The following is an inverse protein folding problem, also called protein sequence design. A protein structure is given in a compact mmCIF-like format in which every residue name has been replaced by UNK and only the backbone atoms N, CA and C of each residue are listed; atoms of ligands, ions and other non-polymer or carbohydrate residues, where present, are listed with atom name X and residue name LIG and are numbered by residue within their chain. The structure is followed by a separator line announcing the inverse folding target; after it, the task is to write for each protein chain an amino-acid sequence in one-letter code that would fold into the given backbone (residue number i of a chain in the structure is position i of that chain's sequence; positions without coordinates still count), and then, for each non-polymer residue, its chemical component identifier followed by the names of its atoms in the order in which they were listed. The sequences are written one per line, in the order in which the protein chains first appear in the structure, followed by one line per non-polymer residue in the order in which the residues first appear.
data_IF_052047961493
#
_entry.id   IF_052047961493
#
_cell.length_a   1.000
_cell.length_b   1.000
_cell.length_c   1.000
_cell.angle_alpha   90.00
_cell.angle_beta   90.00
_cell.angle_gamma   90.00
#
_symmetry.space_group_name_H-M   'P 1'
#
loop_
_entity.id
_entity.type
_entity.pdbx_description
1 polymer ?
#
# COMPACT_ATOMS: atom_id res chain seq x y z
N UNK A 1 -9.81 5.67 -24.55
CA UNK A 1 -8.35 4.89 -23.75
C UNK A 1 -7.90 6.58 -22.91
N UNK A 2 -7.33 6.12 -21.79
CA UNK A 2 -6.84 7.78 -20.91
C UNK A 2 -5.53 7.66 -20.59
N UNK A 3 -4.71 6.93 -20.97
CA UNK A 3 -3.12 6.53 -21.56
C UNK A 3 -2.53 6.76 -22.86
N UNK A 4 -1.22 7.20 -23.10
CA UNK A 4 -0.77 7.31 -24.23
C UNK A 4 0.58 6.43 -24.22
N UNK A 5 0.76 5.97 -25.31
CA UNK A 5 2.22 4.99 -25.62
C UNK A 5 3.06 5.34 -24.82
N UNK A 6 3.46 6.98 -24.36
CA UNK A 6 4.40 7.40 -23.53
C UNK A 6 4.16 7.16 -21.79
N UNK A 7 2.80 6.79 -21.73
CA UNK A 7 2.76 6.61 -20.24
C UNK A 7 1.91 8.05 -19.70
N UNK A 8 1.22 8.50 -20.50
CA UNK A 8 1.39 9.97 -19.83
C UNK A 8 -0.45 10.31 -20.10
N UNK A 9 -1.06 10.69 -19.26
CA UNK A 9 -2.64 11.50 -19.21
C UNK A 9 -2.79 11.34 -20.38
N UNK A 10 -3.83 11.05 -21.18
CA UNK A 10 -4.23 11.59 -22.24
C UNK A 10 -6.05 11.53 -22.50
N UNK A 11 -6.62 11.51 -21.07
CA UNK A 11 -8.12 11.32 -20.67
C UNK A 11 -8.96 12.44 -20.20
N UNK A 12 -8.28 13.33 -20.70
CA UNK A 12 -8.90 15.10 -20.74
C UNK A 12 -9.17 15.06 -18.66
N UNK A 13 -10.52 15.53 -18.46
CA UNK A 13 -11.39 15.76 -17.67
C UNK A 13 -11.99 14.19 -16.94
N UNK A 14 -11.63 13.30 -17.48
CA UNK A 14 -11.87 11.69 -17.49
C UNK A 14 -11.80 11.28 -16.02
N UNK A 15 -12.37 10.46 -14.93
CA UNK A 15 -12.13 9.70 -14.10
C UNK A 15 -12.24 8.58 -13.43
N UNK A 16 -10.83 8.30 -13.48
CA UNK A 16 -10.55 6.73 -13.66
C UNK A 16 -10.64 6.14 -12.71
N UNK A 17 -11.45 4.84 -12.29
CA UNK A 17 -11.19 4.23 -11.01
C UNK A 17 -10.69 2.68 -11.02
N UNK A 18 -9.27 2.57 -10.57
CA UNK A 18 -8.47 1.55 -10.07
C UNK A 18 -9.07 0.72 -8.88
N UNK A 19 -9.27 -0.03 -9.67
CA UNK A 19 -10.37 -1.11 -8.42
C UNK A 19 -9.23 -1.95 -7.44
N UNK A 20 -8.40 -1.74 -6.90
CA UNK A 20 -7.07 -2.55 -6.50
C UNK A 20 -6.59 -3.59 -7.18
N UNK A 21 -5.99 -4.41 -6.24
CA UNK A 21 -4.95 -5.46 -6.53
C UNK A 21 -4.27 -4.95 -7.82
N UNK A 22 -2.84 -4.32 -7.19
CA UNK A 22 -2.20 -4.02 -7.82
C UNK A 22 -0.99 -4.62 -7.19
N UNK A 23 -0.77 -5.27 -6.58
CA UNK A 23 0.46 -5.91 -5.84
C UNK A 23 0.79 -7.55 -6.39
N UNK A 24 1.40 -7.97 -5.93
CA UNK A 24 1.36 -9.40 -5.43
C UNK A 24 1.97 -10.65 -6.85
N UNK A 25 1.42 -10.23 -7.96
CA UNK A 25 1.58 -11.20 -9.45
C UNK A 25 2.43 -10.35 -10.39
N UNK A 26 3.51 -9.37 -10.08
CA UNK A 26 4.46 -8.97 -11.39
C UNK A 26 5.70 -8.97 -10.70
N UNK A 27 6.38 -8.15 -11.37
CA UNK A 27 7.91 -7.94 -11.14
C UNK A 27 8.13 -6.17 -11.17
N UNK A 28 7.03 -5.62 -11.29
CA UNK A 28 7.15 -4.42 -11.77
C UNK A 28 6.03 -3.73 -10.69
N UNK A 29 5.56 -3.80 -9.51
CA UNK A 29 4.85 -3.03 -8.75
C UNK A 29 4.92 -2.08 -7.93
N UNK A 30 6.36 -1.67 -7.81
CA UNK A 30 6.72 -0.03 -7.46
C UNK A 30 6.46 0.60 -8.60
N UNK A 31 6.44 0.00 -9.73
CA UNK A 31 6.81 0.90 -10.96
C UNK A 31 5.14 0.77 -11.03
N UNK A 32 4.13 -0.28 -11.53
CA UNK A 32 2.73 0.34 -11.59
C UNK A 32 2.01 1.31 -9.99
N UNK A 33 2.62 1.21 -8.81
CA UNK A 33 2.20 2.61 -8.14
C UNK A 33 2.77 3.74 -8.64
N UNK A 34 3.62 3.95 -9.00
CA UNK A 34 4.72 4.86 -9.71
C UNK A 34 4.00 5.70 -10.85
N UNK A 35 3.57 4.63 -11.65
CA UNK A 35 2.82 5.35 -12.77
C UNK A 35 1.08 5.77 -12.50
N UNK A 36 0.29 4.89 -11.61
CA UNK A 36 -0.78 5.41 -11.09
C UNK A 36 -0.39 7.31 -10.23
N UNK A 37 0.47 7.35 -9.38
CA UNK A 37 0.75 8.59 -8.90
C UNK A 37 1.03 9.11 -9.92
N UNK A 38 1.93 8.67 -11.13
CA UNK A 38 1.77 10.42 -11.88
C UNK A 38 0.77 10.66 -12.77
N UNK A 39 -0.17 9.42 -13.16
CA UNK A 39 -1.26 9.54 -13.82
C UNK A 39 -2.42 10.43 -13.06
N UNK A 40 -2.07 10.44 -11.92
CA UNK A 40 -3.15 10.81 -11.25
C UNK A 40 -3.06 12.53 -11.02
N UNK A 41 -1.66 13.02 -10.89
CA UNK A 41 -0.95 14.23 -10.84
C UNK A 41 -1.38 14.43 -12.28
N UNK A 42 -1.05 14.30 -13.65
CA UNK A 42 -1.58 14.76 -14.76
C UNK A 42 -3.49 14.85 -15.09
N UNK A 43 -3.76 13.77 -14.48
CA UNK A 43 -5.39 13.50 -15.16
C UNK A 43 -5.79 14.94 -13.91
N UNK A 44 -5.31 15.63 -12.87
CA UNK A 44 -5.69 16.57 -12.08
C UNK A 44 -5.81 17.96 -12.68
N UNK A 45 -4.57 17.76 -13.20
CA UNK A 45 -4.08 18.75 -13.89
C UNK A 45 -4.81 19.31 -15.36
N UNK A 46 -5.40 18.09 -15.75
CA UNK A 46 -6.47 17.98 -17.15
C UNK A 46 -7.69 18.14 -16.11
N UNK A 47 -7.78 18.60 -15.14
CA UNK A 47 -9.34 18.43 -14.72
C UNK A 47 -9.78 17.07 -14.80
N UNK A 48 -9.49 16.10 -14.80
CA UNK A 48 -10.07 14.61 -14.59
C UNK A 48 -9.36 13.98 -13.43
N UNK A 49 -8.98 12.86 -12.91
CA UNK A 49 -8.73 12.34 -11.84
C UNK A 49 -7.99 10.86 -11.79
N UNK A 50 -7.66 10.25 -10.84
CA UNK A 50 -7.13 9.24 -10.49
C UNK A 50 -7.25 8.62 -8.88
N UNK A 51 -8.54 7.60 -9.35
CA UNK A 51 -8.76 6.91 -7.33
C UNK A 51 -8.32 5.64 -7.50
N UNK A 52 -8.28 5.38 -6.61
CA UNK A 52 -7.00 4.11 -6.58
C UNK A 52 -7.86 3.43 -4.86
N UNK A 53 -8.11 2.37 -5.35
CA UNK A 53 -9.00 1.32 -3.80
C UNK A 53 -7.93 0.34 -3.61
N UNK A 54 -8.45 0.05 -2.52
CA UNK A 54 -7.49 -0.52 -1.89
C UNK A 54 -8.39 -2.14 -2.93
N UNK A 55 -7.33 -3.29 -3.05
CA UNK A 55 -7.80 -4.62 -3.18
C UNK A 55 -7.46 -5.50 -1.94
N UNK A 56 -7.81 -6.54 -2.12
CA UNK A 56 -7.77 -8.13 -1.27
C UNK A 56 -6.09 -8.06 -1.38
N UNK A 57 -4.87 -7.63 -2.07
CA UNK A 57 -3.69 -7.43 -2.21
C UNK A 57 -2.85 -6.86 -1.80
N UNK A 58 -3.21 -5.66 -1.47
CA UNK A 58 -3.58 -4.52 -0.37
C UNK A 58 -3.19 -4.63 1.04
N UNK A 59 -4.25 -4.83 1.70
CA UNK A 59 -4.99 -5.54 2.31
C UNK A 59 -4.16 -6.66 3.12
N UNK A 60 -3.82 -7.63 2.49
CA UNK A 60 -3.01 -8.90 2.80
C UNK A 60 -1.68 -8.59 2.98
N UNK A 61 -1.06 -7.32 2.21
CA UNK A 61 0.42 -7.01 2.16
C UNK A 61 0.85 -6.11 3.51
N UNK A 62 -0.65 -5.07 3.77
CA UNK A 62 -0.58 -4.18 4.96
C UNK A 62 -0.34 -5.05 6.18
N UNK A 63 -0.84 -6.59 6.44
CA UNK A 63 -1.27 -6.97 7.79
C UNK A 63 0.51 -7.98 7.30
N UNK A 64 1.53 -7.83 6.56
CA UNK A 64 2.09 -8.84 6.50
C UNK A 64 1.93 -10.15 6.01
N UNK A 65 1.18 -10.07 4.92
CA UNK A 65 0.77 -11.53 3.89
C UNK A 65 1.39 -11.82 2.80
N UNK A 66 2.46 -12.47 2.85
CA UNK A 66 2.90 -12.02 1.40
C UNK A 66 2.85 -13.45 0.95
N UNK A 67 2.24 -14.33 1.09
CA UNK A 67 1.91 -15.83 -0.16
C UNK A 67 1.64 -15.75 -0.99
N UNK A 68 0.97 -14.30 -1.82
CA UNK A 68 0.96 -14.59 -3.08
C UNK A 68 2.11 -13.57 -3.88
N UNK A 69 2.74 -12.82 -3.17
CA UNK A 69 3.98 -12.19 -3.51
C UNK A 69 4.97 -12.86 -4.30
N UNK A 70 4.58 -12.51 -6.03
CA UNK A 70 5.74 -12.94 -6.67
C UNK A 70 7.39 -12.57 -6.34
N UNK A 71 8.40 -13.69 -6.41
CA UNK A 71 9.75 -13.78 -5.96
C UNK A 71 10.05 -12.16 -6.89
N UNK A 72 9.94 -12.04 -8.42
CA UNK A 72 10.34 -10.73 -8.80
C UNK A 72 9.74 -9.60 -8.19
N UNK A 73 8.38 -9.14 -7.81
CA UNK A 73 8.49 -8.04 -7.36
C UNK A 73 8.79 -7.72 -5.58
N UNK A 74 9.20 -9.03 -4.83
CA UNK A 74 10.18 -8.45 -3.80
C UNK A 74 11.38 -8.53 -3.91
N UNK A 75 11.79 -9.03 -5.36
CA UNK A 75 13.31 -8.63 -5.66
C UNK A 75 13.29 -6.58 -5.21
N UNK A 76 12.36 -6.68 -6.74
CA UNK A 76 12.01 -5.32 -6.75
C UNK A 76 11.87 -3.86 -5.35
N UNK A 77 11.25 -4.58 -4.24
CA UNK A 77 11.25 -3.58 -3.26
C UNK A 77 12.37 -4.16 -2.24
N UNK A 78 13.44 -5.00 -2.46
CA UNK A 78 14.93 -4.82 -1.58
C UNK A 78 15.73 -4.39 -2.94
N UNK A 79 15.75 -4.21 -3.61
CA UNK A 79 16.31 -3.56 -4.63
C UNK A 79 15.99 -1.68 -4.61
N UNK A 80 14.88 -0.99 -4.49
CA UNK A 80 14.60 -0.08 -4.65
C UNK A 80 14.65 0.41 -2.85
N UNK A 81 13.71 -0.64 -2.17
CA UNK A 81 13.15 0.14 -0.75
C UNK A 81 14.77 -0.50 0.28
N UNK A 82 14.65 -1.67 0.45
CA UNK A 82 16.06 -1.86 1.17
C UNK A 82 17.54 -1.35 0.66
N UNK A 83 17.67 -1.13 -0.47
CA UNK A 83 18.67 -0.40 -0.69
C UNK A 83 18.92 0.83 -0.57
N UNK A 84 17.81 1.23 -0.47
CA UNK A 84 17.44 3.07 0.10
C UNK A 84 17.58 3.42 2.02
N UNK A 85 17.09 2.31 2.56
CA UNK A 85 17.09 1.99 4.05
C UNK A 85 18.51 1.41 4.27
N UNK A 86 19.26 0.63 3.45
CA UNK A 86 20.53 0.43 4.15
C UNK A 86 21.35 1.38 4.34
N UNK A 87 20.95 2.56 3.02
CA UNK A 87 21.99 3.78 2.52
C UNK A 87 21.81 4.91 3.87
N UNK A 88 20.82 5.06 3.87
CA UNK A 88 20.47 5.73 4.81
C UNK A 88 20.72 5.56 6.48
N UNK A 89 20.45 4.21 6.91
CA UNK A 89 21.08 3.77 8.00
C UNK A 89 22.63 3.00 8.14
N UNK A 90 23.13 3.06 6.75
CA UNK A 90 24.33 2.56 7.76
C UNK A 90 24.60 0.83 7.78
N UNK A 91 23.40 0.18 7.85
CA UNK A 91 23.53 -1.14 7.83
C UNK A 91 22.52 -1.86 7.55
N UNK A 92 22.32 -3.51 7.30
CA UNK A 92 20.95 -4.05 6.90
C UNK A 92 20.16 -4.79 8.44
N UNK A 93 20.60 -4.73 9.52
CA UNK A 93 19.94 -5.16 10.12
C UNK A 93 18.82 -4.87 11.03
N UNK A 94 18.41 -3.61 10.09
CA UNK A 94 16.84 -3.10 10.41
C UNK A 94 16.34 -4.42 10.11
N UNK A 95 16.38 -5.38 8.63
CA UNK A 95 15.61 -6.61 8.46
C UNK A 95 15.11 -7.60 9.25
N UNK A 96 15.89 -8.11 10.20
CA UNK A 96 16.35 -8.84 11.97
C UNK A 96 14.66 -8.62 12.27
N UNK A 97 14.29 -6.95 12.30
CA UNK A 97 13.14 -6.67 13.01
C UNK A 97 11.60 -7.15 12.61
N UNK A 98 11.65 -7.59 11.38
CA UNK A 98 10.62 -7.79 10.45
C UNK A 98 10.63 -9.39 10.48
N UNK A 99 11.06 -10.32 11.33
CA UNK A 99 12.02 -12.09 11.39
C UNK A 99 12.33 -12.34 9.44
N UNK A 100 12.69 -11.40 8.95
CA UNK A 100 13.27 -11.26 7.60
C UNK A 100 12.24 -11.96 6.61
N UNK A 101 11.09 -11.97 6.99
CA UNK A 101 10.12 -11.73 6.07
C UNK A 101 9.67 -10.82 5.00
N UNK A 102 9.96 -10.49 4.08
CA UNK A 102 10.10 -9.62 3.38
C UNK A 102 10.31 -8.05 3.67
N UNK A 103 11.14 -7.90 4.34
CA UNK A 103 11.44 -6.80 5.47
C UNK A 103 11.13 -5.31 4.10
N UNK A 104 11.17 -5.34 3.01
CA UNK A 104 11.51 -4.27 2.52
C UNK A 104 9.84 -3.89 2.18
N UNK A 105 9.49 -5.05 1.40
CA UNK A 105 7.73 -4.82 1.12
C UNK A 105 6.76 -4.75 2.85
N UNK A 106 7.53 -5.32 3.76
CA UNK A 106 6.53 -4.87 4.91
C UNK A 106 6.91 -3.44 5.88
N UNK A 107 8.06 -3.11 5.48
CA UNK A 107 8.21 -1.68 5.79
C UNK A 107 7.81 -1.13 5.07
N UNK A 108 7.29 -1.38 3.66
CA UNK A 108 6.44 -0.06 2.98
C UNK A 108 4.98 -0.01 2.89
N UNK A 109 4.27 -1.09 3.11
CA UNK A 109 3.08 -1.36 3.37
C UNK A 109 2.58 -1.64 4.76
N UNK A 110 2.95 -2.20 5.47
CA UNK A 110 2.28 -1.85 7.51
C UNK A 110 1.74 -0.58 7.58
N UNK A 111 0.51 -0.82 8.53
CA UNK A 111 0.55 0.68 8.70
C UNK A 111 1.35 1.51 9.75
N UNK A 112 1.58 2.66 9.42
CA UNK A 112 2.61 3.58 9.84
C UNK A 112 3.80 3.85 8.76
N UNK A 113 4.00 2.46 7.75
CA UNK A 113 5.00 1.97 7.25
C UNK A 113 5.64 3.68 6.06
N UNK A 114 6.39 2.97 5.18
CA UNK A 114 6.86 4.20 4.44
C UNK A 114 6.45 4.86 3.62
N UNK A 115 5.11 3.80 3.35
CA UNK A 115 3.94 4.59 1.90
C UNK A 115 2.87 4.44 2.79
N UNK A 116 2.71 4.76 3.77
CA UNK A 116 1.23 4.54 4.49
C UNK A 116 0.75 6.78 4.73
N UNK A 117 1.69 7.41 4.74
CA UNK A 117 1.32 8.69 4.60
C UNK A 117 1.29 9.47 3.08
N UNK A 118 2.13 8.88 2.20
CA UNK A 118 2.19 9.31 0.76
C UNK A 118 1.29 8.92 -0.31
N UNK A 119 1.00 7.38 0.38
CA UNK A 119 0.23 6.16 -1.16
C UNK A 119 -1.12 6.24 -0.38
N UNK A 120 -0.96 5.25 0.69
CA UNK A 120 -1.62 3.92 1.20
C UNK A 120 -2.83 4.96 1.58
N UNK A 121 -2.45 6.06 2.48
CA UNK A 121 -3.58 6.88 2.93
C UNK A 121 -4.81 7.66 1.87
N UNK A 122 -4.39 8.34 0.58
CA UNK A 122 -5.29 8.45 -0.45
C UNK A 122 -6.02 7.49 -1.20
N UNK A 123 -5.54 5.99 -0.66
CA UNK A 123 -6.82 4.80 -1.59
C UNK A 123 -8.02 4.91 -0.72
N UNK A 124 -8.80 4.07 -1.32
CA UNK A 124 -10.27 3.87 -0.99
C UNK A 124 -10.91 2.72 -0.43
N UNK A 125 -11.77 2.65 0.04
CA UNK A 125 -12.31 1.40 0.17
C UNK A 125 -13.34 1.18 -0.92
N UNK A 126 -13.83 2.36 -0.98
CA UNK A 126 -15.09 2.74 -2.16
C UNK A 126 -15.30 4.16 -2.36
N UNK A 127 -15.98 4.05 -3.72
CA UNK A 127 -16.11 5.31 -3.89
C UNK A 127 -17.87 5.33 -4.62
N UNK A 128 -18.57 6.28 -4.57
CA UNK A 128 -19.63 6.37 -5.26
C UNK A 128 -19.76 7.53 -6.49
N UNK A 129 -19.83 7.11 -7.49
CA UNK A 129 -19.64 8.23 -8.57
C UNK A 129 -21.11 8.59 -9.52
N UNK A 130 -21.56 9.52 -9.25
CA UNK A 130 -23.03 9.42 -9.63
C UNK A 130 -24.07 8.13 -8.75
N UNK A 131 -24.46 7.65 -9.42
CA UNK A 131 -25.42 6.61 -9.34
C UNK A 131 -24.48 5.42 -9.17
N UNK A 132 -23.27 5.10 -9.22
CA UNK A 132 -22.31 3.85 -9.59
C UNK A 132 -21.62 3.85 -7.95
N UNK A 133 -21.64 2.74 -7.54
CA UNK A 133 -20.58 2.32 -6.81
C UNK A 133 -19.39 1.22 -7.26
N UNK A 134 -18.06 1.77 -6.44
CA UNK A 134 -16.94 0.85 -7.30
C UNK A 134 -16.52 0.24 -5.59
N UNK A 135 -16.07 -1.07 -5.62
CA UNK A 135 -15.37 -1.04 -4.77
C UNK A 135 -14.89 -2.31 -5.45
N UNK A 136 -14.09 -2.94 -4.78
CA UNK A 136 -12.63 -4.10 -5.21
C UNK A 136 -13.60 -5.77 -5.67
N UNK A 137 -14.50 -5.95 -4.54
CA UNK A 137 -15.14 -7.29 -4.74
C UNK A 137 -16.50 -6.72 -4.24
N UNK A 138 -16.96 -6.70 -3.36
CA UNK A 138 -18.58 -6.21 -3.20
C UNK A 138 -18.94 -5.57 -1.62
N UNK A 139 -19.84 -4.92 -1.88
CA UNK A 139 -20.22 -4.29 -0.21
C UNK A 139 -21.82 -4.72 0.02
N UNK A 140 -21.65 -5.14 1.59
CA UNK A 140 -23.59 -5.16 1.67
C UNK A 140 -23.86 -4.20 2.81
N UNK A 141 -24.67 -4.30 3.09
CA UNK A 141 -25.78 -3.19 3.93
C UNK A 141 -24.91 -2.90 4.96
N UNK A 142 -24.62 -4.24 5.68
CA UNK A 142 -23.85 -4.06 7.07
C UNK A 142 -22.23 -3.06 6.87
N UNK A 143 -22.02 -3.36 5.67
CA UNK A 143 -20.43 -2.67 5.58
C UNK A 143 -20.91 -1.02 5.59
N UNK A 144 -22.20 -1.09 5.24
CA UNK A 144 -22.36 0.66 5.15
C UNK A 144 -23.23 0.93 6.36
N UNK A 145 -23.79 0.13 7.22
CA UNK A 145 -24.13 0.90 8.45
C UNK A 145 -22.94 0.66 9.50
N UNK A 146 -22.20 -0.33 9.76
CA UNK A 146 -21.43 -0.32 10.49
C UNK A 146 -20.34 1.22 10.64
N UNK A 147 -19.94 1.45 9.20
CA UNK A 147 -19.31 2.53 9.07
C UNK A 147 -20.24 3.79 8.70
N UNK A 148 -21.39 4.11 8.76
CA UNK A 148 -21.95 5.65 8.96
C UNK A 148 -21.89 6.00 7.36
N UNK A 149 -21.55 4.77 6.66
CA UNK A 149 -21.43 5.37 5.07
C UNK A 149 -19.84 5.13 4.47
N UNK A 150 -20.38 5.14 2.94
CA UNK A 150 -18.80 5.23 2.05
C UNK A 150 -17.64 6.06 2.43
N UNK A 151 -18.53 7.39 2.90
CA UNK A 151 -17.18 8.29 3.78
C UNK A 151 -16.63 7.77 4.97
N UNK A 152 -16.91 6.87 5.69
CA UNK A 152 -16.41 6.58 7.11
C UNK A 152 -16.09 5.18 6.76
N UNK A 153 -16.39 4.52 6.04
CA UNK A 153 -15.37 3.39 5.63
C UNK A 153 -13.97 3.70 4.93
N UNK A 154 -13.85 4.88 4.19
CA UNK A 154 -12.64 5.27 3.45
C UNK A 154 -11.72 5.92 4.78
N UNK A 155 -12.69 7.08 5.62
CA UNK A 155 -11.89 7.39 6.72
C UNK A 155 -11.37 6.23 7.64
N UNK A 156 -12.25 5.36 7.97
CA UNK A 156 -11.61 4.21 8.99
C UNK A 156 -9.89 3.20 8.18
N UNK A 157 -10.26 3.30 6.96
CA UNK A 157 -9.19 3.16 5.81
C UNK A 157 -7.89 3.51 6.50
N UNK A 158 -8.08 4.69 6.02
CA UNK A 158 -7.30 5.70 6.18
C UNK A 158 -6.39 6.38 7.49
N UNK A 159 -7.02 6.09 8.75
CA UNK A 159 -7.26 6.15 9.94
C UNK A 159 -5.90 4.83 10.10
N UNK A 160 -6.82 3.74 9.92
CA UNK A 160 -6.32 2.82 10.30
C UNK A 160 -4.58 2.47 9.72
N UNK A 161 -4.50 2.27 8.45
CA UNK A 161 -3.30 2.25 7.81
C UNK A 161 -2.16 3.29 7.98
N UNK A 162 -2.19 4.46 8.63
CA UNK A 162 -2.02 5.74 8.89
C UNK A 162 -0.95 5.49 10.41
N UNK A 163 -1.71 4.72 11.17
CA UNK A 163 -1.63 4.91 12.66
C UNK A 163 -0.78 3.36 12.87
N UNK A 164 0.35 3.69 13.62
CA UNK A 164 1.22 2.31 13.57
C UNK A 164 0.52 1.51 15.03
N UNK A 165 0.10 -0.20 14.75
CA UNK A 165 -0.47 -0.82 15.40
C UNK A 165 0.12 -1.95 16.47
N UNK A 166 1.44 -2.14 15.92
CA UNK A 166 2.14 -3.47 16.59
C UNK A 166 3.06 -3.17 17.48
N UNK A 167 3.26 -1.56 18.00
CA UNK A 167 4.29 -0.78 18.41
C UNK A 167 5.55 -0.47 17.31
N UNK A 168 6.32 0.47 17.80
CA UNK A 168 7.07 1.26 16.62
C UNK A 168 8.25 0.05 16.51
N UNK A 169 8.14 -0.75 15.14
CA UNK A 169 8.85 -1.15 14.38
C UNK A 169 10.14 -0.05 14.32
N UNK A 170 10.47 0.72 14.93
CA UNK A 170 11.25 1.24 15.07
C UNK A 170 13.06 0.85 15.48
N UNK A 171 12.95 -0.68 15.30
CA UNK A 171 14.18 -1.30 16.83
C UNK A 171 15.26 -1.32 15.81
N UNK A 172 15.73 -0.05 14.67
CA UNK A 172 16.44 -0.57 14.02
C UNK A 172 18.22 -0.85 14.28
N UNK A 173 18.30 -2.02 14.57
CA UNK A 173 19.59 -3.09 15.14
C UNK A 173 19.65 -3.05 16.32
N UNK A 174 18.09 -3.09 17.02
CA UNK A 174 18.31 -3.41 18.62
C UNK A 174 17.98 -4.82 18.77
N UNK A 175 17.38 -5.38 17.74
CA UNK A 175 17.59 -7.10 17.70
C UNK A 175 18.98 -7.46 16.94
N UNK A 176 19.26 -8.42 17.46
CA UNK A 176 20.54 -9.55 17.13
C UNK A 176 20.01 -10.60 16.61
N UNK A 177 18.85 -10.91 16.87
CA UNK A 177 18.50 -12.06 16.20
C UNK A 177 16.78 -12.10 16.21
N UNK A 178 16.28 -13.41 14.78
CA UNK A 178 14.57 -13.54 14.88
C UNK A 178 14.58 -14.31 15.81
N UNK A 179 15.09 -15.00 16.66
CA UNK A 179 14.43 -15.55 18.04
C UNK A 179 14.39 -14.48 19.15
N UNK A 180 15.03 -13.40 19.07
CA UNK A 180 14.81 -12.11 20.13
C UNK A 180 13.27 -11.70 19.50
N UNK A 181 13.14 -11.25 18.70
CA UNK A 181 12.16 -10.78 17.62
C UNK A 181 11.16 -11.45 18.45
N UNK A 182 10.91 -12.68 17.71
CA UNK A 182 9.68 -13.65 18.11
C UNK A 182 9.49 -13.70 19.66
N UNK A 183 10.34 -13.68 20.43
CA UNK A 183 10.19 -13.77 21.58
C UNK A 183 9.49 -12.20 22.56
N UNK A 184 9.95 -11.43 21.74
CA UNK A 184 9.76 -9.82 21.90
C UNK A 184 7.98 -10.09 21.91
N UNK A 185 8.07 -10.20 20.29
CA UNK A 185 6.39 -10.48 19.52
C UNK A 185 5.41 -11.38 21.03
N UNK A 186 5.80 -12.63 21.49
CA UNK A 186 5.10 -13.44 22.06
C UNK A 186 5.03 -12.78 23.89
N UNK A 187 5.81 -11.59 24.07
CA UNK A 187 5.77 -11.50 25.46
C UNK A 187 5.17 -10.02 25.64
N UNK A 188 4.61 -9.75 24.76
CA UNK A 188 3.42 -8.52 24.49
C UNK A 188 1.96 -8.76 24.41
#
# INVERSE_FOLDING_TARGET
QVVDEKLNWCGDDTLLIQCGDILDRGDQELACFYLLCKLSKQAAEAGGGVVILYGNHEALNSVGLFQYAFPGGNLEFENVIGKNIDKYVGNNRWRIQFANNQPSRWAAFEPGGLLAESMLKNMKAAIVVGRTCFVHAGMTAKHVKDFGGVAGMNRAAEEWITKVHHGENNHTGEFSSVEEVLEFANNR
#
